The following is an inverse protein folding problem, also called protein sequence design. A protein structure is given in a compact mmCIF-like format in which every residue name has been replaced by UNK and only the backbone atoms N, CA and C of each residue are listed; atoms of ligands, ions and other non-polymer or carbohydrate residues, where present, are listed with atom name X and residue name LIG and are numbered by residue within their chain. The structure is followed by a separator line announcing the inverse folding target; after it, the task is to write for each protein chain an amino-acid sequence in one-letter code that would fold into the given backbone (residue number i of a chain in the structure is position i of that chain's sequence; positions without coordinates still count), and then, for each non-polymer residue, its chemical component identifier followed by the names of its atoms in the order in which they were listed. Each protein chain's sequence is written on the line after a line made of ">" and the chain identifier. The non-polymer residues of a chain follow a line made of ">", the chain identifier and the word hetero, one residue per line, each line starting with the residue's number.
data_IF_295391355005
#
_entry.id   IF_295391355005
#
_cell.length_a   1.000
_cell.length_b   1.000
_cell.length_c   1.000
_cell.angle_alpha   90.00
_cell.angle_beta   90.00
_cell.angle_gamma   90.00
#
_symmetry.space_group_name_H-M   'P 1'
#
loop_
_entity.id
_entity.type
_entity.pdbx_description
1 polymer ?
#
# COMPACT_ATOMS: atom_id res chain seq x y z
N UNK A 1 10.81 58.99 67.99
CA UNK A 1 12.07 58.68 67.33
C UNK A 1 12.14 57.78 66.02
N UNK A 2 12.03 58.79 65.46
CA UNK A 2 12.43 58.14 63.75
C UNK A 2 11.52 58.03 62.80
N UNK A 3 11.22 58.43 61.93
CA UNK A 3 9.71 58.45 60.92
C UNK A 3 10.50 59.18 59.80
N UNK A 4 10.41 58.37 58.55
CA UNK A 4 10.29 58.97 56.95
C UNK A 4 11.49 59.11 57.01
N UNK A 5 12.01 58.81 54.91
CA UNK A 5 11.02 58.70 54.04
C UNK A 5 12.12 59.00 52.87
N UNK A 6 11.99 58.32 51.84
CA UNK A 6 12.43 58.31 50.05
C UNK A 6 13.38 59.17 49.93
N UNK A 7 14.00 58.94 49.07
CA UNK A 7 14.32 59.22 47.44
C UNK A 7 15.47 58.80 46.59
N UNK A 8 15.23 57.69 46.17
CA UNK A 8 15.94 57.56 44.55
C UNK A 8 17.07 57.93 44.16
N UNK A 9 17.89 57.43 44.28
CA UNK A 9 19.29 57.16 43.42
C UNK A 9 19.19 56.87 42.25
N UNK A 10 19.18 57.76 40.95
CA UNK A 10 19.09 58.22 39.97
C UNK A 10 20.05 57.18 38.90
N UNK A 11 19.52 56.28 38.08
CA UNK A 11 20.28 55.57 36.94
C UNK A 11 21.71 56.28 36.48
N UNK A 12 23.09 55.68 36.01
CA UNK A 12 23.86 55.54 35.20
C UNK A 12 23.22 55.78 33.49
N UNK A 13 24.13 56.74 32.61
CA UNK A 13 23.98 56.79 31.30
C UNK A 13 23.60 55.89 30.51
N UNK A 14 22.80 55.98 29.43
CA UNK A 14 22.06 55.08 28.22
C UNK A 14 23.16 55.29 27.42
N UNK A 15 24.07 54.13 26.83
CA UNK A 15 24.87 54.06 25.70
C UNK A 15 23.64 54.14 24.44
N UNK A 16 23.53 55.07 23.40
CA UNK A 16 22.85 54.81 21.94
C UNK A 16 23.05 53.91 21.48
N UNK A 17 22.49 52.59 21.13
CA UNK A 17 22.17 51.49 20.20
C UNK A 17 21.55 51.42 19.38
N UNK A 18 21.35 52.30 18.70
CA UNK A 18 20.36 52.56 17.42
C UNK A 18 20.49 53.25 16.43
N UNK A 19 21.16 53.13 15.09
CA UNK A 19 21.53 53.68 14.21
C UNK A 19 22.00 52.52 12.97
N UNK A 20 22.42 51.34 13.20
CA UNK A 20 23.03 50.09 12.15
C UNK A 20 22.47 48.71 11.81
N UNK A 21 20.73 48.55 12.91
CA UNK A 21 19.82 48.33 12.32
C UNK A 21 19.11 48.03 11.56
N UNK A 22 18.69 49.01 10.57
CA UNK A 22 17.72 48.83 9.69
C UNK A 22 18.69 48.33 8.20
N UNK A 23 19.90 48.51 8.29
CA UNK A 23 20.94 48.62 7.25
C UNK A 23 20.96 47.19 7.01
N UNK A 24 21.11 46.36 8.17
CA UNK A 24 21.48 45.13 7.86
C UNK A 24 20.07 44.09 7.60
N UNK A 25 18.96 44.65 8.18
CA UNK A 25 17.61 43.91 7.53
C UNK A 25 17.06 44.09 6.21
N UNK A 26 17.76 45.42 5.79
CA UNK A 26 17.48 45.50 4.56
C UNK A 26 18.03 45.02 3.53
N UNK A 27 20.10 44.71 3.76
CA UNK A 27 20.81 43.79 3.11
C UNK A 27 20.26 42.34 2.89
N UNK A 28 19.65 41.89 4.54
CA UNK A 28 19.10 40.61 4.25
C UNK A 28 17.70 40.57 3.77
N UNK A 29 16.97 41.22 3.36
CA UNK A 29 15.24 40.91 2.72
C UNK A 29 16.23 41.23 1.14
N UNK A 30 17.22 42.35 0.78
CA UNK A 30 17.31 41.47 -0.42
C UNK A 30 18.47 40.07 -0.49
N UNK A 31 18.91 40.22 0.01
CA UNK A 31 19.57 39.02 -0.46
C UNK A 31 18.81 37.67 -0.36
N UNK A 32 18.13 37.27 0.36
CA UNK A 32 16.89 36.36 0.11
C UNK A 32 16.30 36.61 -1.20
N UNK A 33 15.54 38.02 -1.09
CA UNK A 33 14.91 38.01 -2.41
C UNK A 33 15.83 37.58 -3.89
N UNK A 34 16.74 37.80 -3.79
CA UNK A 34 18.10 37.73 -4.71
C UNK A 34 17.97 35.99 -4.91
N UNK A 35 18.16 35.05 -3.69
CA UNK A 35 18.48 33.71 -3.62
C UNK A 35 17.14 33.12 -3.81
N UNK A 36 16.32 33.91 -3.84
CA UNK A 36 14.94 33.33 -4.00
C UNK A 36 14.90 33.37 -5.85
N UNK A 37 15.00 34.36 -6.09
CA UNK A 37 15.02 34.39 -7.85
C UNK A 37 16.17 33.66 -8.21
N UNK A 38 17.27 33.33 -7.83
CA UNK A 38 18.52 32.99 -8.45
C UNK A 38 18.01 30.97 -8.36
N UNK A 39 16.96 30.85 -7.52
CA UNK A 39 16.16 29.52 -7.04
C UNK A 39 15.06 29.11 -7.51
N UNK A 40 14.70 30.09 -8.00
CA UNK A 40 13.21 29.52 -9.25
C UNK A 40 13.61 28.89 -10.74
N UNK A 41 13.49 27.46 -10.89
CA UNK A 41 13.93 26.38 -11.58
C UNK A 41 13.07 27.11 -13.13
N UNK A 42 13.66 27.23 -13.71
CA UNK A 42 13.19 28.14 -15.04
C UNK A 42 12.03 27.35 -15.61
N UNK A 43 10.77 28.41 -15.06
CA UNK A 43 9.91 28.34 -16.02
C UNK A 43 9.69 27.65 -17.37
N UNK A 44 8.94 26.56 -17.16
CA UNK A 44 8.93 26.26 -18.80
C UNK A 44 9.14 27.17 -20.22
N UNK A 45 9.32 27.60 -20.96
CA UNK A 45 8.90 27.86 -22.27
C UNK A 45 8.34 26.85 -22.93
N UNK A 46 6.91 27.53 -23.05
CA UNK A 46 5.98 26.66 -23.87
C UNK A 46 6.79 26.60 -25.47
N UNK A 47 7.09 25.50 -25.80
CA UNK A 47 6.58 24.85 -27.41
C UNK A 47 7.27 24.18 -27.58
N UNK A 48 7.01 22.92 -27.13
CA UNK A 48 7.36 21.64 -28.26
C UNK A 48 6.73 21.55 -29.18
N UNK A 49 6.93 21.81 -30.03
CA UNK A 49 6.70 21.64 -31.51
C UNK A 49 6.86 19.99 -31.97
N UNK A 50 5.16 19.28 -31.39
CA UNK A 50 5.13 17.99 -31.92
C UNK A 50 5.12 17.85 -33.18
N UNK A 51 6.40 16.94 -34.04
CA UNK A 51 6.29 16.85 -35.42
C UNK A 51 5.95 15.55 -35.11
N UNK A 52 4.24 15.64 -35.36
CA UNK A 52 3.96 14.25 -35.26
C UNK A 52 3.69 13.77 -36.82
N UNK A 53 4.83 12.83 -36.93
CA UNK A 53 4.89 11.85 -38.28
C UNK A 53 3.36 11.49 -38.46
N UNK A 54 3.06 11.67 -40.08
CA UNK A 54 1.83 11.23 -40.33
C UNK A 54 2.08 9.83 -40.18
N UNK A 55 1.06 8.82 -39.60
CA UNK A 55 1.23 7.96 -39.73
C UNK A 55 -0.10 7.70 -41.03
N UNK A 56 0.50 7.44 -42.06
CA UNK A 56 0.06 6.84 -43.13
C UNK A 56 0.20 5.43 -42.74
N UNK A 57 -1.47 4.67 -43.09
CA UNK A 57 -1.30 3.49 -43.24
C UNK A 57 -1.29 2.60 -44.59
N UNK A 58 0.16 2.00 -44.50
CA UNK A 58 0.69 1.05 -45.89
C UNK A 58 1.97 0.23 -45.25
N UNK A 59 1.29 -1.36 -45.06
CA UNK A 59 2.03 -2.32 -45.09
C UNK A 59 3.43 -2.48 -44.21
N UNK A 60 4.11 -3.48 -44.06
CA UNK A 60 5.15 -4.05 -42.88
C UNK A 60 6.16 -4.71 -43.64
N UNK A 61 7.11 -3.93 -43.11
CA UNK A 61 8.35 -4.95 -43.31
C UNK A 61 9.80 -4.21 -42.67
N UNK A 62 10.66 -4.82 -41.22
CA UNK A 62 11.94 -4.41 -40.79
C UNK A 62 12.66 -3.67 -41.52
N UNK A 63 13.06 -2.69 -39.95
CA UNK A 63 13.53 -1.45 -39.94
C UNK A 63 14.39 -0.92 -38.58
N UNK A 64 15.22 -1.74 -37.60
CA UNK A 64 15.34 -1.32 -36.76
C UNK A 64 16.60 0.32 -37.00
N UNK A 65 16.01 0.96 -35.46
CA UNK A 65 16.52 2.10 -35.30
C UNK A 65 16.19 2.74 -33.82
N UNK A 66 17.27 2.74 -32.91
CA UNK A 66 17.33 3.31 -31.69
C UNK A 66 16.38 3.69 -31.06
N UNK A 67 16.25 3.05 -30.02
CA UNK A 67 15.61 3.11 -28.57
C UNK A 67 16.70 3.62 -27.93
N UNK A 68 16.24 4.62 -27.09
CA UNK A 68 16.75 5.26 -26.25
C UNK A 68 16.55 3.77 -25.14
N UNK A 69 17.53 3.79 -24.67
CA UNK A 69 17.76 2.40 -23.76
C UNK A 69 17.74 2.92 -22.40
N UNK A 70 16.84 3.64 -21.82
CA UNK A 70 16.53 3.90 -20.36
C UNK A 70 16.66 2.33 -20.37
N UNK A 71 18.05 1.86 -19.55
CA UNK A 71 17.95 0.22 -18.74
C UNK A 71 16.99 0.77 -17.66
N UNK A 72 15.67 0.26 -18.02
CA UNK A 72 14.63 -0.26 -17.19
C UNK A 72 15.18 -1.33 -16.22
N UNK A 73 15.58 -1.02 -15.05
CA UNK A 73 15.86 -2.05 -14.23
C UNK A 73 14.49 -3.43 -14.22
N UNK A 74 15.33 -4.51 -14.86
CA UNK A 74 14.14 -5.92 -14.50
C UNK A 74 14.14 -6.18 -13.55
N UNK A 75 13.06 -5.65 -12.50
CA UNK A 75 12.25 -6.04 -11.90
C UNK A 75 12.79 -7.08 -11.37
N UNK A 76 12.98 -7.94 -10.29
CA UNK A 76 12.97 -9.40 -9.83
C UNK A 76 11.17 -9.88 -10.06
N UNK A 77 10.36 -11.18 -10.20
CA UNK A 77 9.14 -11.28 -9.92
C UNK A 77 9.65 -12.17 -8.26
N UNK A 78 9.10 -11.80 -7.56
CA UNK A 78 8.69 -12.31 -6.06
C UNK A 78 7.25 -12.63 -5.37
N UNK A 79 6.82 -13.69 -5.37
CA UNK A 79 5.67 -13.50 -4.97
C UNK A 79 5.87 -14.51 -4.05
N UNK A 80 5.01 -14.19 -2.91
CA UNK A 80 4.68 -15.30 -1.42
C UNK A 80 3.12 -15.26 -1.58
N UNK A 81 2.64 -16.58 -1.02
CA UNK A 81 1.07 -16.99 -1.02
C UNK A 81 1.20 -17.30 0.31
N UNK A 82 -0.02 -16.32 0.99
CA UNK A 82 -0.27 -16.71 2.47
C UNK A 82 -1.64 -16.39 2.42
N UNK A 83 -2.50 -17.05 3.84
CA UNK A 83 -3.47 -16.29 4.44
C UNK A 83 -3.83 -15.70 5.81
N UNK A 84 -4.48 -14.20 5.67
CA UNK A 84 -4.82 -13.41 6.75
C UNK A 84 -5.14 -14.01 8.55
N UNK A 85 -5.60 -15.47 8.25
CA UNK A 85 -6.20 -16.06 9.72
C UNK A 85 -4.61 -16.77 10.10
N UNK A 86 -3.83 -17.05 9.36
CA UNK A 86 -2.60 -18.07 9.99
C UNK A 86 -1.49 -17.45 10.72
N UNK A 87 -0.99 -17.95 11.80
CA UNK A 87 -0.09 -18.14 12.40
C UNK A 87 1.39 -18.10 12.14
N UNK A 88 1.66 -18.94 11.04
CA UNK A 88 2.90 -19.18 10.29
C UNK A 88 3.14 -17.83 9.20
N UNK A 89 1.65 -17.19 9.05
CA UNK A 89 2.07 -16.20 7.87
C UNK A 89 2.38 -14.73 8.93
N UNK A 90 2.27 -14.91 9.85
CA UNK A 90 2.37 -13.18 10.96
C UNK A 90 4.30 -13.97 11.20
N UNK A 91 4.52 -15.06 11.04
CA UNK A 91 6.12 -15.20 11.43
C UNK A 91 6.75 -15.03 10.28
N UNK A 92 6.23 -15.44 9.00
CA UNK A 92 6.67 -15.09 7.76
C UNK A 92 6.68 -13.96 7.90
N UNK A 93 5.76 -12.72 7.84
CA UNK A 93 5.94 -11.75 7.52
C UNK A 93 6.81 -10.98 8.41
N UNK A 94 6.85 -11.17 9.81
CA UNK A 94 7.91 -10.25 11.00
C UNK A 94 9.51 -10.56 10.77
N UNK A 95 9.71 -12.03 10.15
CA UNK A 95 10.59 -12.67 10.16
C UNK A 95 11.23 -12.82 8.85
N UNK A 96 11.18 -12.96 7.88
CA UNK A 96 11.67 -12.86 6.64
C UNK A 96 11.07 -12.04 5.60
N UNK A 97 9.48 -11.39 5.08
CA UNK A 97 9.43 -10.77 4.46
C UNK A 97 9.29 -9.41 4.92
N UNK A 98 9.17 -9.01 5.65
CA UNK A 98 9.14 -7.64 6.22
C UNK A 98 10.98 -7.22 5.84
N UNK A 99 11.84 -7.42 6.51
CA UNK A 99 13.16 -7.60 6.74
C UNK A 99 13.72 -7.78 5.30
N UNK A 100 13.30 -8.17 4.35
CA UNK A 100 14.10 -8.48 2.88
C UNK A 100 13.87 -7.33 2.43
N UNK A 101 11.79 -6.84 2.05
CA UNK A 101 11.50 -5.83 1.57
C UNK A 101 12.55 -4.38 1.86
N UNK A 102 12.57 -4.41 3.67
CA UNK A 102 13.23 -3.14 3.42
C UNK A 102 14.23 -3.05 2.81
N UNK A 103 15.05 -3.82 2.42
CA UNK A 103 16.50 -3.89 1.93
C UNK A 103 16.21 -3.40 0.49
N UNK A 104 15.25 -4.30 -0.49
CA UNK A 104 15.23 -4.97 -1.50
C UNK A 104 13.87 -4.60 -2.77
N UNK A 105 12.79 -3.45 -1.74
CA UNK A 105 11.37 -3.34 -2.12
C UNK A 105 11.96 -2.58 -3.84
N UNK A 106 12.74 -1.60 -3.97
CA UNK A 106 13.32 -1.22 -5.57
C UNK A 106 14.06 -2.19 -6.35
N UNK A 107 14.06 -3.32 -6.02
CA UNK A 107 14.60 -4.44 -6.63
C UNK A 107 13.43 -5.82 -7.55
N UNK A 108 12.47 -6.09 -6.64
CA UNK A 108 11.27 -6.56 -7.38
C UNK A 108 10.18 -6.25 -7.31
N UNK A 109 9.60 -7.21 -8.43
CA UNK A 109 8.49 -6.91 -8.04
C UNK A 109 7.42 -7.80 -7.44
N UNK A 110 6.77 -7.24 -6.36
CA UNK A 110 6.65 -8.21 -4.65
C UNK A 110 5.07 -8.33 -4.87
N UNK A 111 4.50 -9.48 -5.38
CA UNK A 111 3.07 -10.02 -5.26
C UNK A 111 2.92 -10.92 -4.12
N UNK A 112 1.72 -10.19 -3.16
CA UNK A 112 1.07 -11.39 -2.21
C UNK A 112 0.17 -11.80 -2.86
N UNK A 113 -0.05 -13.52 -2.59
CA UNK A 113 -1.39 -14.14 -3.18
C UNK A 113 -1.85 -15.05 -1.80
N UNK A 114 -3.34 -15.17 -2.12
CA UNK A 114 -3.52 -15.70 -0.59
C UNK A 114 -4.37 -17.21 -1.49
N UNK A 115 -4.70 -17.98 -0.57
CA UNK A 115 -4.59 -19.17 -0.51
C UNK A 115 -6.45 -19.49 0.06
N UNK A 116 -6.56 -20.66 -0.73
CA UNK A 116 -7.95 -20.42 -0.33
C UNK A 116 -8.79 -21.79 -1.75
N UNK A 117 -10.01 -22.60 -1.90
CA UNK A 117 -10.84 -23.18 -2.35
C UNK A 117 -12.04 -22.64 -3.22
N UNK A 118 -12.10 -23.08 -4.75
CA UNK A 118 -13.41 -22.89 -5.08
C UNK A 118 -14.32 -23.55 -4.32
N UNK A 119 -15.64 -23.19 -3.86
CA UNK A 119 -16.67 -23.96 -3.53
C UNK A 119 -16.84 -24.59 -5.40
N UNK A 120 -16.87 -26.11 -5.36
CA UNK A 120 -17.35 -26.76 -6.56
C UNK A 120 -18.24 -27.93 -5.83
N UNK A 121 -19.26 -27.92 -6.38
CA UNK A 121 -20.54 -28.56 -6.06
C UNK A 121 -20.14 -30.08 -6.81
N UNK A 122 -19.51 -30.70 -5.30
CA UNK A 122 -18.73 -32.15 -5.70
C UNK A 122 -17.78 -32.36 -6.25
N UNK A 123 -16.92 -33.98 -5.95
CA UNK A 123 -15.86 -34.01 -4.92
C UNK A 123 -14.58 -34.10 -6.11
N UNK A 124 -13.35 -33.73 -5.62
CA UNK A 124 -12.28 -34.27 -6.51
C UNK A 124 -12.01 -35.30 -6.45
N UNK A 125 -12.49 -36.10 -5.80
CA UNK A 125 -12.23 -37.86 -5.91
C UNK A 125 -13.54 -38.67 -5.99
N UNK A 126 -13.78 -39.07 -7.31
CA UNK A 126 -14.72 -40.51 -7.67
C UNK A 126 -14.58 -41.53 -5.87
N UNK A 127 -15.99 -41.97 -5.36
CA UNK A 127 -16.06 -42.67 -4.68
C UNK A 127 -15.55 -44.08 -4.93
N UNK A 128 -14.36 -44.67 -4.44
CA UNK A 128 -14.45 -46.28 -4.57
C UNK A 128 -15.31 -47.04 -4.74
N UNK A 129 -15.31 -47.99 -5.22
CA UNK A 129 -16.53 -49.08 -5.34
C UNK A 129 -17.10 -49.85 -4.33
N UNK A 130 -16.29 -49.21 -2.92
CA UNK A 130 -16.79 -49.85 -1.43
C UNK A 130 -17.52 -48.54 -0.57
N UNK A 131 -17.50 -47.03 -1.07
CA UNK A 131 -18.28 -46.36 -0.59
C UNK A 131 -19.71 -46.57 -0.47
N UNK A 132 -20.13 -46.76 0.55
CA UNK A 132 -21.67 -47.13 0.50
C UNK A 132 -22.24 -45.57 1.14
N UNK A 133 -23.40 -45.36 0.27
CA UNK A 133 -23.87 -43.94 0.32
C UNK A 133 -24.63 -43.37 1.26
N UNK A 134 -23.87 -43.21 2.14
CA UNK A 134 -24.77 -42.53 3.54
C UNK A 134 -23.61 -41.41 3.80
N UNK A 135 -22.99 -40.53 2.79
CA UNK A 135 -23.17 -38.99 2.80
C UNK A 135 -24.34 -38.20 2.60
N UNK A 136 -25.15 -36.67 3.69
CA UNK A 136 -25.78 -35.98 3.35
C UNK A 136 -24.94 -35.27 2.46
N UNK A 137 -25.44 -34.56 1.09
CA UNK A 137 -25.30 -33.68 0.30
C UNK A 137 -25.24 -32.73 1.26
N UNK A 138 -23.89 -32.33 1.85
CA UNK A 138 -23.19 -30.87 2.70
C UNK A 138 -23.12 -30.31 1.48
N UNK A 139 -23.90 -29.28 0.98
CA UNK A 139 -24.19 -28.58 0.22
C UNK A 139 -23.96 -27.25 1.37
N UNK A 140 -22.31 -27.10 2.07
CA UNK A 140 -22.00 -26.31 2.87
C UNK A 140 -22.28 -24.84 2.03
N UNK A 141 -23.22 -24.08 2.27
CA UNK A 141 -23.57 -22.57 1.20
C UNK A 141 -22.30 -21.56 2.32
N UNK A 142 -21.32 -21.97 1.62
CA UNK A 142 -20.03 -20.73 2.09
C UNK A 142 -20.77 -19.50 1.70
N UNK A 143 -21.14 -18.54 2.83
CA UNK A 143 -21.52 -17.45 2.61
C UNK A 143 -20.75 -16.25 1.87
N UNK A 144 -19.58 -16.58 0.68
CA UNK A 144 -18.46 -16.06 0.21
C UNK A 144 -18.53 -16.33 -1.25
N UNK A 145 -19.74 -16.89 -1.91
CA UNK A 145 -20.36 -16.83 -3.00
C UNK A 145 -19.60 -17.79 -4.14
N UNK A 146 -18.83 -18.96 -3.46
CA UNK A 146 -18.34 -19.76 -4.24
C UNK A 146 -17.21 -19.87 -3.91
N UNK A 147 -16.09 -19.48 -2.89
CA UNK A 147 -15.30 -19.56 -2.37
C UNK A 147 -14.86 -19.73 -0.82
N UNK A 148 -14.03 -20.83 -0.33
CA UNK A 148 -13.76 -21.42 0.87
C UNK A 148 -12.46 -20.98 1.04
N UNK A 149 -12.53 -21.08 2.44
CA UNK A 149 -11.25 -20.49 3.16
C UNK A 149 -10.93 -21.47 4.18
N UNK A 150 -9.86 -21.58 4.70
CA UNK A 150 -9.04 -22.69 5.57
C UNK A 150 -9.62 -22.39 6.61
N UNK A 151 -9.73 -21.49 7.56
CA UNK A 151 -10.27 -20.81 8.82
C UNK A 151 -11.74 -20.49 8.44
N UNK A 152 -12.62 -20.58 7.21
CA UNK A 152 -13.98 -20.21 7.65
C UNK A 152 -14.05 -18.94 6.83
N UNK A 153 -15.40 -18.40 7.00
CA UNK A 153 -15.89 -16.90 6.52
C UNK A 153 -14.86 -15.74 6.71
N UNK A 154 -14.00 -15.48 7.99
CA UNK A 154 -14.17 -14.59 8.69
C UNK A 154 -12.33 -14.47 7.79
N UNK A 155 -11.43 -15.56 7.84
CA UNK A 155 -10.70 -15.12 6.98
C UNK A 155 -10.65 -14.90 5.47
N UNK A 156 -11.86 -15.21 4.77
CA UNK A 156 -11.56 -14.93 3.34
C UNK A 156 -12.17 -13.48 3.25
N UNK A 157 -13.14 -12.89 4.01
CA UNK A 157 -13.48 -11.60 4.59
C UNK A 157 -11.75 -10.64 4.71
N UNK A 158 -11.04 -11.53 5.77
CA UNK A 158 -9.69 -10.82 5.74
C UNK A 158 -8.79 -10.59 4.52
N UNK A 159 -9.05 -11.83 3.70
CA UNK A 159 -8.16 -12.09 2.42
C UNK A 159 -8.16 -11.14 1.68
N UNK A 160 -10.00 -10.53 1.88
CA UNK A 160 -10.78 -9.72 0.79
C UNK A 160 -10.13 -8.37 1.16
N UNK A 161 -9.85 -7.78 2.40
CA UNK A 161 -9.36 -6.50 3.21
C UNK A 161 -8.06 -6.42 2.75
N UNK A 162 -7.01 -7.31 2.80
CA UNK A 162 -6.00 -7.33 2.46
C UNK A 162 -5.33 -7.14 1.16
N UNK A 163 -6.33 -7.83 0.34
CA UNK A 163 -6.54 -7.81 -1.50
C UNK A 163 -6.97 -6.25 -1.90
N UNK A 164 -7.95 -5.87 -1.09
CA UNK A 164 -8.47 -4.04 -1.35
C UNK A 164 -7.32 -3.09 -0.82
N UNK A 165 -6.40 -3.51 0.38
CA UNK A 165 -5.53 -2.85 0.52
C UNK A 165 -4.71 -2.31 -0.52
N UNK A 166 -4.05 -4.18 -0.87
CA UNK A 166 -2.92 -3.30 -2.24
C UNK A 166 -3.54 -3.52 -3.41
N UNK A 167 -4.59 -3.26 -3.99
CA UNK A 167 -5.20 -2.36 -4.87
C UNK A 167 -4.92 -1.13 -5.42
N UNK A 168 -5.51 -0.20 -3.80
CA UNK A 168 -6.15 0.76 -3.29
C UNK A 168 -4.34 1.55 -2.79
N UNK A 169 -3.62 0.69 -2.59
CA UNK A 169 -2.12 0.78 -2.09
C UNK A 169 -1.18 0.31 -2.51
N UNK A 170 -0.93 0.28 -3.47
CA UNK A 170 0.13 -0.58 -3.91
C UNK A 170 1.63 -0.37 -3.89
N UNK A 171 2.17 0.78 -3.04
CA UNK A 171 3.20 1.06 -2.09
C UNK A 171 3.35 -0.21 -1.22
N UNK A 172 4.40 -1.20 -1.18
CA UNK A 172 4.98 -2.01 -0.11
C UNK A 172 5.28 -1.81 1.30
N UNK A 173 5.49 -0.28 1.58
CA UNK A 173 5.52 -0.33 2.43
C UNK A 173 4.18 0.74 3.11
N UNK A 174 3.17 0.93 2.75
CA UNK A 174 1.82 1.11 3.23
C UNK A 174 1.22 0.07 3.59
N UNK A 175 1.14 -1.45 2.02
CA UNK A 175 0.22 -2.38 2.56
C UNK A 175 0.71 -3.51 3.28
N UNK A 176 2.61 -3.69 3.16
CA UNK A 176 2.65 -4.58 3.64
C UNK A 176 2.80 -4.26 5.56
N UNK A 177 2.91 -3.13 5.30
CA UNK A 177 2.22 -2.51 7.37
C UNK A 177 1.40 -2.69 7.60
N UNK A 178 -0.36 -2.49 6.89
CA UNK A 178 -0.94 -2.89 7.29
C UNK A 178 -1.71 -4.52 7.22
N UNK A 179 -0.94 -5.09 6.10
CA UNK A 179 -1.24 -6.33 6.45
C UNK A 179 -0.52 -7.08 7.69
N UNK A 180 0.52 -7.20 7.72
CA UNK A 180 1.18 -7.17 9.02
C UNK A 180 0.64 -6.67 10.74
N UNK A 181 -0.02 -5.36 10.31
CA UNK A 181 -0.91 -4.82 11.79
C UNK A 181 -2.15 -6.15 12.00
N UNK A 182 -2.88 -6.37 10.61
CA UNK A 182 -3.80 -7.06 11.23
C UNK A 182 -3.33 -8.47 11.02
N UNK A 183 -2.47 -9.28 10.66
CA UNK A 183 -2.18 -10.88 11.10
C UNK A 183 -0.92 -10.60 12.14
N UNK A 184 -1.04 -9.63 12.94
CA UNK A 184 -0.75 -9.57 14.57
C UNK A 184 -1.79 -10.17 15.35
N UNK A 185 -2.97 -9.88 15.01
CA UNK A 185 -4.40 -9.99 15.50
C UNK A 185 -4.89 -10.46 15.08
N UNK A 186 -4.39 -11.87 13.98
CA UNK A 186 -5.00 -12.38 13.08
C UNK A 186 -6.75 -13.44 13.68
N UNK A 187 -7.04 -13.60 14.64
CA UNK A 187 -7.59 -14.38 15.78
C UNK A 187 -9.24 -13.31 15.53
N UNK A 188 -8.56 -12.18 15.60
CA UNK A 188 -10.04 -11.18 15.65
C UNK A 188 -10.12 -10.58 13.86
N UNK A 189 -9.39 -11.23 13.23
CA UNK A 189 -10.06 -10.61 11.84
C UNK A 189 -11.53 -11.26 11.56
N UNK A 190 -12.40 -10.38 10.55
CA UNK A 190 -12.61 -9.35 10.23
C UNK A 190 -12.77 -7.91 11.24
N UNK A 191 -12.82 -7.90 12.57
CA UNK A 191 -13.47 -7.21 13.49
C UNK A 191 -13.14 -5.85 13.04
N UNK A 192 -14.47 -4.88 12.81
CA UNK A 192 -14.28 -3.87 12.06
C UNK A 192 -13.17 -2.52 13.27
N UNK A 193 -13.30 -2.57 14.21
CA UNK A 193 -11.94 -1.54 15.10
C UNK A 193 -10.99 -2.36 14.83
N UNK A 194 -10.61 -3.85 14.55
CA UNK A 194 -8.79 -4.09 13.95
C UNK A 194 -8.83 -3.71 13.35
N UNK A 195 -9.62 -3.41 11.87
CA UNK A 195 -9.25 -3.21 10.83
C UNK A 195 -8.80 -1.28 10.35
N UNK A 196 -9.80 -0.79 10.98
CA UNK A 196 -10.12 0.65 11.40
C UNK A 196 -8.38 1.66 11.99
N UNK A 197 -8.44 0.62 12.96
CA UNK A 197 -6.99 0.86 14.03
C UNK A 197 -6.04 0.47 12.90
N UNK A 198 -5.64 -0.14 12.58
CA UNK A 198 -4.42 -0.70 11.48
C UNK A 198 -4.28 0.38 10.14
N UNK A 199 -5.95 0.20 9.56
CA UNK A 199 -5.72 1.13 8.72
C UNK A 199 -5.32 2.89 8.64
N UNK A 200 -5.53 3.36 10.23
CA UNK A 200 -5.26 4.51 10.67
C UNK A 200 -3.73 4.69 10.59
N UNK A 201 -3.32 3.69 11.25
CA UNK A 201 -1.67 3.22 11.64
C UNK A 201 -1.09 3.48 10.62
N UNK A 202 -1.17 2.55 9.31
CA UNK A 202 -0.63 2.86 8.03
C UNK A 202 -1.00 3.90 7.26
N UNK A 203 -1.64 4.74 7.72
CA UNK A 203 -2.69 6.16 6.48
C UNK A 203 -3.32 5.62 5.55
N UNK A 204 -3.98 3.53 5.51
CA UNK A 204 -4.92 3.48 4.95
C UNK A 204 -6.45 4.13 5.17
N UNK A 205 -7.63 4.82 4.18
CA UNK A 205 -8.40 5.34 4.23
C UNK A 205 -9.62 4.01 4.56
N UNK A 206 -9.71 3.76 5.49
CA UNK A 206 -10.57 3.07 6.13
C UNK A 206 -12.02 2.76 4.88
N UNK A 207 -12.51 4.29 4.86
CA UNK A 207 -14.07 3.79 3.74
C UNK A 207 -13.71 3.36 2.35
N UNK A 208 -12.38 3.59 1.54
CA UNK A 208 -12.02 3.35 0.32
C UNK A 208 -11.80 1.68 0.32
N UNK A 209 -11.20 1.15 1.73
CA UNK A 209 -11.05 0.23 2.04
C UNK A 209 -12.25 -0.39 1.94
N UNK A 210 -13.13 -0.23 2.95
CA UNK A 210 -14.44 -0.68 2.85
C UNK A 210 -15.05 -1.09 1.39
N UNK A 211 -15.32 0.43 1.10
CA UNK A 211 -16.24 0.39 -0.27
C UNK A 211 -15.59 -0.68 -1.28
N UNK A 212 -14.32 -0.71 -1.34
CA UNK A 212 -13.21 -1.95 -2.02
C UNK A 212 -13.70 -3.27 -2.14
N UNK A 213 -14.11 -3.34 -0.67
CA UNK A 213 -14.49 -4.63 -0.03
C UNK A 213 -16.30 -5.22 -0.65
N UNK A 214 -16.73 -3.93 -0.35
CA UNK A 214 -18.27 -4.10 -0.69
C UNK A 214 -18.64 -3.68 -1.95
N UNK A 215 -17.93 -3.23 -3.01
CA UNK A 215 -17.97 -2.61 -4.22
C UNK A 215 -18.97 -3.85 -5.01
N UNK A 216 -19.99 -3.43 -5.73
CA UNK A 216 -20.84 -4.26 -6.96
C UNK A 216 -20.85 -5.78 -5.99
N UNK A 217 -21.92 -5.37 -4.41
CA UNK A 217 -22.30 -6.14 -3.51
C UNK A 217 -21.34 -7.29 -3.11
N UNK A 218 -20.26 -6.88 -2.90
CA UNK A 218 -18.71 -7.48 -2.51
C UNK A 218 -18.20 -8.41 -4.03
N UNK A 219 -18.93 -8.28 -5.07
CA UNK A 219 -18.04 -8.79 -6.35
C UNK A 219 -16.95 -8.64 -6.78
N UNK A 220 -15.92 -7.37 -6.39
CA UNK A 220 -15.06 -7.10 -6.48
C UNK A 220 -14.18 -7.32 -5.81
N UNK A 221 -14.43 -7.65 -4.60
CA UNK A 221 -13.65 -8.25 -3.56
C UNK A 221 -13.49 -9.12 -3.89
N UNK A 222 -14.48 -10.38 -3.78
CA UNK A 222 -14.39 -11.61 -4.26
C UNK A 222 -13.99 -12.33 -4.89
N UNK A 223 -14.01 -10.96 -6.49
CA UNK A 223 -13.23 -11.69 -7.83
C UNK A 223 -11.25 -10.99 -7.51
N UNK A 224 -11.23 -10.58 -6.84
CA UNK A 224 -9.37 -10.15 -6.55
C UNK A 224 -9.45 -11.62 -5.82
N UNK A 225 -10.41 -12.12 -4.84
CA UNK A 225 -9.76 -13.13 -4.28
C UNK A 225 -10.16 -14.42 -4.99
N UNK A 226 -10.69 -14.75 -5.48
CA UNK A 226 -11.15 -15.75 -6.72
C UNK A 226 -9.71 -16.23 -7.82
N UNK A 227 -9.33 -14.48 -7.94
CA UNK A 227 -8.02 -14.15 -8.74
C UNK A 227 -6.89 -15.05 -8.28
N UNK A 228 -6.75 -14.17 -6.96
CA UNK A 228 -5.83 -14.77 -6.47
C UNK A 228 -5.94 -16.49 -5.47
N UNK A 229 -6.74 -16.73 -5.93
CA UNK A 229 -6.78 -18.40 -5.77
C UNK A 229 -6.33 -19.12 -6.71
N UNK A 230 -6.90 -18.65 -7.91
CA UNK A 230 -6.34 -19.03 -8.90
C UNK A 230 -4.98 -19.27 -9.04
N UNK A 231 -4.23 -18.23 -8.96
CA UNK A 231 -3.02 -17.67 -8.78
C UNK A 231 -1.88 -19.03 -7.79
N UNK A 232 -1.97 -19.01 -6.82
CA UNK A 232 -2.33 -19.99 -6.09
C UNK A 232 -2.31 -21.06 -6.40
N UNK A 233 -2.91 -21.74 -7.33
CA UNK A 233 -3.45 -22.80 -7.93
C UNK A 233 -2.66 -23.24 -9.08
N UNK A 234 -2.15 -22.40 -9.65
CA UNK A 234 -1.40 -22.81 -11.09
C UNK A 234 -0.06 -22.56 -10.54
N UNK A 235 0.47 -22.81 -9.63
CA UNK A 235 1.86 -22.89 -8.94
C UNK A 235 1.49 -24.07 -7.95
N UNK A 236 0.63 -24.98 -8.01
CA UNK A 236 0.60 -26.37 -7.52
C UNK A 236 0.37 -26.32 -5.95
N UNK A 237 0.29 -24.71 -4.82
CA UNK A 237 -0.01 -24.94 -3.92
C UNK A 237 -0.91 -25.54 -3.47
N UNK A 238 -1.24 -26.69 -1.80
CA UNK A 238 -2.59 -27.06 -1.49
C UNK A 238 -3.34 -26.01 -1.69
N UNK A 239 -4.20 -26.70 -2.35
CA UNK A 239 -5.76 -26.16 -2.08
C UNK A 239 -6.58 -26.42 -0.82
#
# INVERSE_FOLDING_TARGET
>A
MDEKRNLQRAMSPVRPLRRTRPVVTILFVIAALYTFWLWQPFSLPASVDLKVPDVSLGDPLAGSAVDVIATQDKLVSLEAHIISKCPDTRDALRELILPVMQRVYDKVNFTLSYIGRYDTPFPLRAPGPTDKLTFPFYFRPTSNDGVDCLHGPSECMGNIIELCARELYPDPKINLGFIMCLTRDYENIPDRSLIEDCALEHAIDFQKLNDCAVKDDGGHGLNLLRTSIQRTSDVGLPR
#
